data_IF_855354378158
#
_entry.id   IF_855354378158
#
_cell.length_a   1.000
_cell.length_b   1.000
_cell.length_c   1.000
_cell.angle_alpha   90.00
_cell.angle_beta   90.00
_cell.angle_gamma   90.00
#
_symmetry.space_group_name_H-M   'P 1'
#
loop_
_entity.id
_entity.type
_entity.pdbx_description
1 polymer ?
#
# COMPACT_ATOMS: atom_id res chain seq x y z
N UNK A 1 -33.25 46.55 15.04
CA UNK A 1 -33.59 46.26 13.63
C UNK A 1 -32.43 46.20 12.53
N UNK A 2 -30.79 46.49 13.19
CA UNK A 2 -29.73 47.00 12.77
C UNK A 2 -29.13 45.28 13.29
N UNK A 3 -29.11 44.74 14.22
CA UNK A 3 -28.06 43.74 14.66
C UNK A 3 -28.78 42.23 14.19
N UNK A 4 -30.22 42.57 13.34
CA UNK A 4 -30.80 41.26 12.49
C UNK A 4 -29.97 41.01 11.58
N UNK A 5 -29.74 41.59 10.57
CA UNK A 5 -28.95 41.61 9.43
C UNK A 5 -27.87 40.76 9.89
N UNK A 6 -27.43 41.30 10.25
CA UNK A 6 -25.54 41.02 10.80
C UNK A 6 -25.46 39.25 11.09
N UNK A 7 -26.37 38.71 11.80
CA UNK A 7 -26.81 36.98 12.34
C UNK A 7 -27.37 36.74 10.96
N UNK A 8 -28.08 37.10 10.28
CA UNK A 8 -28.58 36.49 8.79
C UNK A 8 -27.52 36.64 7.63
N UNK A 9 -26.96 37.19 7.98
CA UNK A 9 -25.82 37.32 6.61
C UNK A 9 -24.08 36.22 7.42
N UNK A 10 -24.35 35.81 8.50
CA UNK A 10 -23.00 35.32 9.44
C UNK A 10 -23.74 33.65 9.00
N UNK A 11 -24.95 33.31 9.19
CA UNK A 11 -25.66 32.00 9.56
C UNK A 11 -26.17 31.65 7.71
N UNK A 12 -25.83 32.39 6.76
CA UNK A 12 -25.52 32.19 5.54
C UNK A 12 -24.32 31.46 4.78
N UNK A 13 -23.73 32.14 5.15
CA UNK A 13 -21.88 31.21 4.95
C UNK A 13 -21.80 29.64 5.43
N UNK A 14 -22.73 29.02 6.39
CA UNK A 14 -22.05 28.18 6.80
C UNK A 14 -22.62 26.59 6.15
N UNK A 15 -23.40 27.09 4.61
CA UNK A 15 -23.63 25.80 4.03
C UNK A 15 -23.60 25.66 2.81
N UNK A 16 -22.09 26.29 2.28
CA UNK A 16 -21.40 26.01 1.36
C UNK A 16 -20.66 24.59 1.33
N UNK A 17 -21.31 23.55 1.41
CA UNK A 17 -20.76 21.81 0.97
C UNK A 17 -20.28 22.02 -0.12
N UNK A 18 -19.05 22.59 -0.48
CA UNK A 18 -18.81 22.12 -1.69
C UNK A 18 -18.28 20.39 -1.45
N UNK A 19 -19.28 20.11 -2.35
CA UNK A 19 -19.36 18.41 -2.90
C UNK A 19 -17.74 18.60 -3.92
N UNK A 20 -16.42 18.69 -2.86
CA UNK A 20 -15.02 18.22 -3.80
C UNK A 20 -15.47 16.65 -4.10
N UNK A 21 -15.62 16.86 -6.04
CA UNK A 21 -15.60 15.40 -6.22
C UNK A 21 -13.99 14.44 -5.83
N UNK A 22 -14.30 13.13 -5.31
CA UNK A 22 -12.66 12.91 -5.40
C UNK A 22 -12.77 12.43 -6.66
N UNK A 23 -11.81 13.33 -7.28
CA UNK A 23 -10.78 12.52 -8.53
C UNK A 23 -10.62 11.30 -8.42
N UNK A 24 -11.15 10.28 -8.83
CA UNK A 24 -10.77 8.15 -8.45
C UNK A 24 -9.48 8.62 -9.73
N UNK A 25 -8.36 8.40 -9.21
CA UNK A 25 -6.95 8.44 -9.62
C UNK A 25 -7.24 7.10 -10.60
N UNK A 26 -7.68 5.82 -9.97
CA UNK A 26 -7.17 4.68 -11.08
C UNK A 26 -8.54 4.88 -11.56
N UNK A 27 -9.77 5.13 -11.42
CA UNK A 27 -10.53 5.71 -12.56
C UNK A 27 -10.00 6.36 -14.19
N UNK A 28 -9.57 7.63 -13.24
CA UNK A 28 -8.78 8.15 -14.06
C UNK A 28 -8.08 7.60 -15.00
N UNK A 29 -7.08 6.63 -14.95
CA UNK A 29 -6.06 5.92 -15.03
C UNK A 29 -6.27 4.60 -16.03
N UNK A 30 -7.84 4.16 -15.81
CA UNK A 30 -8.57 2.90 -16.27
C UNK A 30 -9.50 3.28 -17.95
N UNK A 31 -9.86 4.76 -17.09
CA UNK A 31 -10.66 5.69 -18.37
C UNK A 31 -9.33 6.20 -19.74
N UNK A 32 -8.24 5.91 -19.61
CA UNK A 32 -7.31 6.58 -20.29
C UNK A 32 -6.77 6.13 -21.59
N UNK A 33 -7.58 5.17 -22.48
CA UNK A 33 -7.45 4.54 -23.12
C UNK A 33 -7.68 3.41 -23.51
N UNK A 34 -7.53 2.45 -24.26
CA UNK A 34 -7.51 1.63 -24.86
C UNK A 34 -7.19 0.20 -23.37
N UNK A 35 -7.87 -0.34 -22.80
CA UNK A 35 -8.00 -1.57 -21.83
C UNK A 35 -6.01 -2.03 -21.48
N UNK A 36 -5.35 -1.91 -22.77
CA UNK A 36 -4.03 -2.65 -22.82
C UNK A 36 -3.02 -1.33 -21.81
N UNK A 37 -3.03 -0.36 -22.02
CA UNK A 37 -2.42 1.03 -21.84
C UNK A 37 -2.94 1.31 -20.43
N UNK A 38 -4.38 1.60 -20.38
CA UNK A 38 -4.97 1.77 -19.28
C UNK A 38 -4.42 1.07 -18.29
N UNK A 39 -3.99 0.17 -18.55
CA UNK A 39 -3.43 -0.95 -17.62
C UNK A 39 -2.10 -1.12 -17.15
N UNK A 40 -1.25 -0.52 -18.20
CA UNK A 40 0.11 -0.03 -18.12
C UNK A 40 0.41 0.99 -17.46
N UNK A 41 -0.28 2.49 -17.58
CA UNK A 41 -0.61 3.16 -17.06
C UNK A 41 -1.22 2.98 -15.11
N UNK A 42 -1.82 2.03 -14.85
CA UNK A 42 -2.59 1.99 -13.60
C UNK A 42 -0.92 0.81 -12.86
N UNK A 43 -0.91 0.11 -13.78
CA UNK A 43 0.31 -0.37 -12.91
C UNK A 43 1.90 0.23 -12.62
N UNK A 44 2.08 0.98 -13.27
CA UNK A 44 2.90 2.28 -13.44
C UNK A 44 3.11 2.82 -12.22
N UNK A 45 1.55 3.55 -11.95
CA UNK A 45 1.18 4.45 -11.24
C UNK A 45 1.32 3.89 -9.45
N UNK A 46 0.61 2.31 -9.25
CA UNK A 46 0.46 1.57 -8.57
C UNK A 46 1.65 0.90 -7.84
N UNK A 47 2.60 0.53 -8.57
CA UNK A 47 4.23 -0.27 -8.59
C UNK A 47 4.83 0.05 -7.19
N UNK A 48 4.76 1.25 -6.68
CA UNK A 48 5.70 1.33 -5.56
C UNK A 48 5.26 1.51 -4.54
N UNK A 49 3.41 1.22 -3.96
CA UNK A 49 3.11 1.00 -3.49
C UNK A 49 3.17 -0.62 -3.14
N UNK A 50 3.11 -1.23 -3.71
CA UNK A 50 3.38 -2.77 -4.36
C UNK A 50 4.56 -3.40 -3.94
N UNK A 51 5.61 -2.77 -4.28
CA UNK A 51 7.00 -2.90 -3.51
C UNK A 51 7.11 -2.45 -2.30
N UNK A 52 6.40 -1.55 -1.83
CA UNK A 52 6.62 -1.17 -0.07
C UNK A 52 5.81 -2.12 0.46
N UNK A 53 4.66 -2.57 0.23
CA UNK A 53 4.47 -3.69 0.46
C UNK A 53 4.89 -5.30 0.67
N UNK A 54 5.53 -5.49 -0.17
CA UNK A 54 6.71 -6.41 -0.45
C UNK A 54 7.67 -6.41 0.89
N UNK A 55 8.45 -5.39 0.97
CA UNK A 55 9.45 -5.12 1.73
C UNK A 55 8.92 -5.25 3.02
N UNK A 56 7.63 -4.24 3.27
CA UNK A 56 7.69 -4.12 4.77
C UNK A 56 6.43 -5.29 5.64
N UNK A 57 6.10 -6.47 4.52
CA UNK A 57 5.59 -7.38 5.56
C UNK A 57 6.91 -8.43 5.96
N UNK A 58 8.15 -8.22 5.36
CA UNK A 58 9.51 -8.57 6.44
C UNK A 58 9.57 -8.29 7.94
N UNK A 59 9.09 -6.82 7.70
CA UNK A 59 10.01 -6.31 8.68
C UNK A 59 9.04 -6.35 10.49
N UNK A 60 9.65 -6.40 11.35
CA UNK A 60 9.42 -6.48 12.83
C UNK A 60 9.24 -7.22 13.38
N UNK A 61 9.53 -8.44 13.10
CA UNK A 61 9.18 -9.99 13.60
C UNK A 61 9.86 -10.31 15.02
N UNK A 62 11.07 -9.84 14.89
CA UNK A 62 11.84 -10.22 16.09
C UNK A 62 12.86 -8.91 16.23
N UNK A 63 13.63 -8.60 18.09
CA UNK A 63 14.08 -7.42 18.16
C UNK A 63 15.03 -8.18 18.76
N UNK A 64 15.04 -9.86 19.65
CA UNK A 64 16.02 -10.52 20.49
C UNK A 64 16.09 -11.90 20.36
N UNK A 65 16.82 -12.61 20.28
CA UNK A 65 17.37 -13.88 19.89
C UNK A 65 16.66 -14.51 21.12
N UNK A 66 16.84 -13.71 22.26
CA UNK A 66 15.94 -14.67 23.26
C UNK A 66 14.91 -15.03 23.37
N UNK A 67 14.25 -16.07 23.66
CA UNK A 67 12.80 -17.23 23.59
C UNK A 67 11.99 -16.87 24.84
N UNK A 68 10.65 -16.67 25.41
CA UNK A 68 9.94 -16.51 26.40
C UNK A 68 10.01 -17.92 27.18
N UNK A 69 9.58 -17.58 28.26
CA UNK A 69 9.77 -18.93 29.31
C UNK A 69 8.50 -19.60 28.95
N UNK A 70 8.46 -21.02 29.25
CA UNK A 70 7.08 -21.35 29.36
C UNK A 70 5.69 -20.73 29.79
N UNK A 71 5.08 -20.78 29.01
CA UNK A 71 3.58 -19.91 29.14
C UNK A 71 4.12 -18.48 29.45
N UNK A 72 5.12 -17.93 29.62
CA UNK A 72 5.23 -16.31 29.37
C UNK A 72 5.40 -16.12 27.90
N UNK A 73 4.01 -14.83 28.20
CA UNK A 73 3.49 -14.27 26.86
C UNK A 73 3.59 -12.67 27.18
N UNK A 74 4.05 -11.72 25.49
CA UNK A 74 4.19 -10.85 25.59
C UNK A 74 3.31 -10.54 24.26
N UNK A 75 2.64 -8.95 24.47
CA UNK A 75 1.21 -8.60 23.81
C UNK A 75 2.63 -7.14 23.30
N UNK A 76 2.57 -6.70 21.93
CA UNK A 76 3.52 -5.48 21.53
C UNK A 76 2.60 -5.08 20.28
N UNK A 77 2.34 -4.20 20.89
CA UNK A 77 2.19 -2.92 19.72
C UNK A 77 3.18 -2.35 19.27
N UNK A 78 2.93 -2.19 18.01
CA UNK A 78 4.03 -1.36 17.29
C UNK A 78 3.82 -0.64 16.02
N UNK A 79 4.40 0.43 15.59
CA UNK A 79 3.79 1.24 14.51
C UNK A 79 5.16 1.36 13.50
N UNK A 80 5.05 0.49 12.04
CA UNK A 80 6.17 0.72 10.84
C UNK A 80 5.76 1.72 10.31
N UNK A 81 6.29 2.37 9.30
CA UNK A 81 6.52 2.87 8.05
C UNK A 81 7.37 2.28 7.03
N UNK A 82 7.16 2.17 6.15
CA UNK A 82 7.52 2.04 4.43
C UNK A 82 8.00 3.36 3.78
N UNK A 83 8.76 3.84 3.59
CA UNK A 83 9.21 4.79 2.67
C UNK A 83 9.39 4.26 1.02
N UNK A 84 8.21 5.47 0.59
CA UNK A 84 9.15 5.01 -0.94
C UNK A 84 9.99 5.72 -1.37
N UNK A 85 10.94 4.98 -2.21
CA UNK A 85 12.61 5.49 -3.05
C UNK A 85 12.40 6.88 -3.80
N UNK A 86 13.20 7.68 -3.68
CA UNK A 86 13.13 8.26 -4.83
C UNK A 86 12.84 8.12 -6.20
N UNK A 87 13.77 6.99 -6.74
CA UNK A 87 13.43 6.63 -7.91
C UNK A 87 12.01 5.98 -8.20
N UNK A 88 11.16 5.60 -7.37
CA UNK A 88 9.83 4.98 -7.61
C UNK A 88 8.84 6.08 -7.38
N UNK A 89 9.23 7.31 -7.06
CA UNK A 89 8.55 8.36 -6.93
C UNK A 89 7.54 8.85 -7.77
N UNK A 90 8.32 8.51 -9.79
CA UNK A 90 7.76 9.38 -10.91
C UNK A 90 7.96 7.71 -11.76
N UNK A 91 7.38 7.76 -12.84
CA UNK A 91 7.96 7.18 -13.91
C UNK A 91 7.80 8.00 -15.45
N UNK A 92 8.38 7.38 -16.43
CA UNK A 92 8.53 7.69 -17.87
C UNK A 92 7.42 7.44 -18.51
N UNK A 93 6.89 7.97 -19.26
CA UNK A 93 4.99 7.69 -20.20
C UNK A 93 6.31 6.84 -21.23
N UNK A 94 7.68 7.33 -22.00
CA UNK A 94 7.92 6.24 -22.89
C UNK A 94 8.69 4.87 -22.93
N UNK A 95 8.54 4.89 -21.25
CA UNK A 95 9.45 3.40 -21.34
C UNK A 95 8.28 2.53 -20.54
N UNK A 96 7.04 2.82 -19.96
CA UNK A 96 5.85 1.78 -19.87
C UNK A 96 5.30 0.84 -21.04
N UNK A 97 5.82 1.59 -22.23
CA UNK A 97 5.24 0.44 -23.65
C UNK A 97 4.26 0.60 -23.67
N UNK A 98 3.56 2.68 -24.11
CA UNK A 98 2.29 2.52 -24.59
C UNK A 98 2.44 2.37 -25.47
N UNK A 99 1.02 2.14 -26.11
CA UNK A 99 0.64 2.03 -27.65
C UNK A 99 0.55 3.20 -28.01
N UNK A 100 0.72 3.60 -30.25
CA UNK A 100 0.94 4.38 -30.45
C UNK A 100 -0.19 5.46 -30.35
N UNK A 101 -1.44 4.71 -29.84
CA UNK A 101 -2.53 5.43 -29.33
C UNK A 101 -2.69 6.43 -28.38
N UNK A 102 -1.93 6.25 -27.10
CA UNK A 102 -1.61 6.72 -26.02
C UNK A 102 -0.32 7.94 -25.67
N UNK A 103 -0.28 8.51 -26.63
CA UNK A 103 0.61 9.99 -26.12
C UNK A 103 1.33 10.73 -25.11
N UNK A 104 2.30 11.03 -24.61
CA UNK A 104 2.29 12.31 -23.76
C UNK A 104 1.79 13.77 -24.97
N UNK A 105 0.93 14.53 -24.39
CA UNK A 105 0.51 15.68 -24.69
C UNK A 105 1.18 16.63 -25.32
N UNK A 106 2.70 16.66 -24.76
CA UNK A 106 3.68 17.62 -24.63
C UNK A 106 4.87 16.87 -24.70
N UNK A 107 5.71 16.33 -26.02
CA UNK A 107 6.80 15.52 -25.70
C UNK A 107 8.29 15.59 -24.93
N UNK A 108 8.04 16.75 -24.19
CA UNK A 108 9.30 17.45 -23.54
C UNK A 108 8.93 16.82 -21.67
N UNK A 109 7.51 16.77 -21.65
CA UNK A 109 6.40 16.12 -20.60
C UNK A 109 6.06 15.09 -19.89
N UNK A 110 7.48 14.00 -20.45
CA UNK A 110 6.86 12.79 -19.97
C UNK A 110 7.00 11.96 -18.58
N UNK A 111 7.63 12.57 -18.07
CA UNK A 111 7.82 12.16 -16.53
C UNK A 111 6.02 12.44 -15.64
N UNK A 112 6.02 11.77 -14.90
CA UNK A 112 4.74 12.14 -14.34
C UNK A 112 4.78 11.20 -12.79
N UNK A 113 4.02 11.69 -11.63
CA UNK A 113 4.36 11.23 -10.56
C UNK A 113 3.36 10.03 -10.39
N UNK A 114 3.85 8.60 -9.49
CA UNK A 114 2.96 7.76 -9.03
C UNK A 114 2.41 8.18 -7.66
N UNK A 115 1.68 7.15 -7.13
CA UNK A 115 0.83 6.88 -5.97
C UNK A 115 2.06 7.75 -4.62
N UNK A 116 2.90 7.65 -4.84
CA UNK A 116 3.89 7.92 -3.71
C UNK A 116 4.51 9.11 -4.31
N UNK A 117 4.77 9.98 -5.45
CA UNK A 117 4.94 11.07 -6.06
C UNK A 117 4.76 12.24 -5.53
N UNK A 118 5.18 13.45 -6.24
CA UNK A 118 4.62 14.59 -6.08
C UNK A 118 3.62 14.95 -6.10
N UNK A 119 2.73 15.73 -5.26
CA UNK A 119 1.05 16.22 -5.44
C UNK A 119 1.10 17.24 -6.25
N UNK A 120 2.23 17.67 -7.42
CA UNK A 120 1.87 18.27 -8.10
C UNK A 120 1.01 17.72 -9.48
N UNK A 121 0.09 18.30 -10.39
CA UNK A 121 -0.76 17.52 -11.55
C UNK A 121 0.61 16.37 -12.09
N UNK A 122 0.10 15.26 -12.41
CA UNK A 122 0.76 14.22 -13.26
C UNK A 122 0.83 15.13 -14.76
N UNK A 123 1.64 14.73 -15.84
CA UNK A 123 1.50 15.05 -16.91
C UNK A 123 0.66 14.58 -18.05
N UNK A 124 0.34 15.16 -19.05
CA UNK A 124 -0.78 15.32 -19.96
C UNK A 124 -0.65 14.36 -20.80
N UNK A 125 -1.58 12.99 -21.36
CA UNK A 125 -1.37 12.38 -22.07
C UNK A 125 -2.99 12.58 -23.57
N UNK A 126 -2.41 12.33 -24.34
CA UNK A 126 -3.54 12.61 -25.73
C UNK A 126 -3.57 11.12 -26.15
N UNK A 127 -5.31 10.62 -26.11
CA UNK A 127 -5.47 9.67 -26.62
C UNK A 127 -5.85 9.47 -28.14
N UNK A 128 -5.79 8.37 -28.83
CA UNK A 128 -6.14 9.09 -30.27
C UNK A 128 -6.89 7.31 -30.88
N UNK A 129 -7.76 7.51 -31.83
CA UNK A 129 -8.36 7.08 -32.65
C UNK A 129 -7.18 6.06 -33.27
N UNK A 130 -7.32 5.01 -34.43
CA UNK A 130 -6.96 4.20 -35.38
C UNK A 130 -6.62 5.09 -36.31
N UNK A 131 -6.98 6.13 -37.14
CA UNK A 131 -6.95 6.97 -38.07
C UNK A 131 -6.08 8.32 -37.32
N UNK A 132 -5.48 8.14 -36.47
CA UNK A 132 -4.43 9.42 -35.56
C UNK A 132 -5.21 10.68 -35.80
N UNK A 133 -6.79 10.92 -35.08
CA UNK A 133 -7.05 11.86 -34.84
C UNK A 133 -7.36 11.79 -32.74
N UNK A 134 -7.06 12.68 -32.65
CA UNK A 134 -7.15 13.10 -31.65
C UNK A 134 -8.35 13.11 -30.48
N UNK A 135 -8.43 12.22 -29.92
CA UNK A 135 -10.04 11.97 -29.16
C UNK A 135 -10.10 12.94 -28.00
N UNK A 136 -9.15 12.38 -27.06
CA UNK A 136 -9.43 13.69 -25.72
C UNK A 136 -7.64 13.86 -25.18
N UNK A 137 -7.73 14.91 -24.20
CA UNK A 137 -6.80 14.71 -23.41
C UNK A 137 -6.92 14.66 -21.88
N UNK A 138 -5.73 13.53 -21.29
CA UNK A 138 -6.28 13.47 -19.95
C UNK A 138 -5.15 13.75 -19.06
N UNK A 139 -4.74 14.62 -18.34
CA UNK A 139 -4.10 14.65 -17.09
C UNK A 139 -3.97 13.49 -15.84
N UNK A 140 -3.33 12.78 -16.10
CA UNK A 140 -2.38 11.66 -15.21
C UNK A 140 -2.60 11.93 -13.65
N UNK A 141 -2.64 11.05 -12.65
CA UNK A 141 -3.33 11.90 -11.30
C UNK A 141 -1.78 11.99 -10.70
N UNK A 142 -1.84 12.83 -9.82
CA UNK A 142 -0.94 13.43 -8.77
C UNK A 142 -0.51 12.30 -7.69
N UNK A 143 0.50 12.32 -6.65
CA UNK A 143 0.75 11.43 -5.95
C UNK A 143 0.19 11.86 -4.66
N UNK A 144 0.04 10.98 -3.72
CA UNK A 144 -1.40 10.78 -2.96
C UNK A 144 -0.52 10.41 -1.21
N UNK A 145 0.32 9.72 -1.24
CA UNK A 145 1.33 8.88 0.03
C UNK A 145 2.30 8.69 -0.45
N UNK A 146 3.30 9.51 -0.04
CA UNK A 146 4.99 8.99 0.08
C UNK A 146 5.32 7.75 1.02
N UNK A 147 4.80 7.69 1.84
CA UNK A 147 5.09 6.74 3.12
C UNK A 147 3.70 6.34 3.91
N UNK A 148 3.81 4.64 3.57
CA UNK A 148 2.62 3.85 4.16
C UNK A 148 2.84 3.34 5.78
N UNK A 149 1.81 4.24 6.61
CA UNK A 149 2.28 3.52 8.32
C UNK A 149 1.82 2.38 7.91
N UNK A 150 2.35 1.05 8.91
CA UNK A 150 1.81 0.28 9.25
C UNK A 150 1.58 -0.41 10.71
N UNK A 151 0.60 -0.17 11.53
CA UNK A 151 0.58 -0.39 12.90
C UNK A 151 0.26 -1.75 12.72
N UNK A 152 0.37 -2.47 14.06
CA UNK A 152 0.21 -3.66 13.83
C UNK A 152 0.88 -4.43 15.74
N UNK A 153 -0.09 -5.22 16.16
CA UNK A 153 -0.46 -5.49 17.13
C UNK A 153 0.02 -7.46 16.99
N UNK A 154 1.27 -8.09 17.78
CA UNK A 154 1.55 -9.07 17.95
C UNK A 154 1.41 -9.57 19.27
N UNK A 155 0.90 -10.46 19.39
CA UNK A 155 0.96 -12.02 20.36
C UNK A 155 2.49 -12.75 20.42
N UNK A 156 3.54 -13.14 21.14
CA UNK A 156 4.06 -14.19 21.25
C UNK A 156 4.17 -15.18 22.73
N UNK A 157 3.94 -16.53 22.26
CA UNK A 157 3.91 -17.35 23.44
C UNK A 157 5.11 -18.16 23.38
N UNK A 158 5.50 -18.27 24.47
CA UNK A 158 6.80 -19.32 24.77
C UNK A 158 6.22 -20.65 24.94
N UNK A 159 7.28 -21.58 24.66
CA UNK A 159 6.77 -22.99 24.58
C UNK A 159 7.82 -24.13 25.09
N UNK A 160 8.05 -24.98 24.77
CA UNK A 160 8.78 -25.89 25.34
C UNK A 160 10.58 -25.55 24.51
N UNK A 161 11.25 -26.16 25.52
CA UNK A 161 12.41 -26.65 24.42
C UNK A 161 13.05 -25.01 23.98
N UNK A 162 12.48 -24.16 24.91
CA UNK A 162 13.50 -22.73 24.16
C UNK A 162 12.86 -22.19 22.95
N UNK A 163 12.01 -22.23 22.47
CA UNK A 163 10.86 -22.02 21.13
C UNK A 163 9.91 -20.90 21.82
N UNK A 164 9.54 -20.24 20.59
CA UNK A 164 8.25 -19.50 20.49
C UNK A 164 7.57 -19.13 19.82
N UNK A 165 6.17 -18.93 19.46
CA UNK A 165 5.04 -18.82 18.37
C UNK A 165 4.78 -17.34 18.51
N UNK A 166 4.30 -17.23 17.51
CA UNK A 166 4.00 -15.45 17.33
C UNK A 166 2.92 -15.83 16.24
N UNK A 167 1.76 -14.82 17.04
CA UNK A 167 0.80 -14.04 15.95
C UNK A 167 0.75 -12.41 15.81
N UNK A 168 1.06 -12.13 14.58
CA UNK A 168 0.50 -10.83 14.12
C UNK A 168 -0.48 -10.49 13.51
N UNK A 169 -0.64 -9.04 13.52
CA UNK A 169 -2.19 -8.63 13.10
C UNK A 169 -2.14 -7.32 13.06
N UNK A 170 -2.88 -6.68 11.39
CA UNK A 170 -2.81 -5.33 11.53
C UNK A 170 -4.31 -5.55 11.01
N UNK A 171 -5.04 -4.59 11.90
CA UNK A 171 -6.50 -4.44 11.35
C UNK A 171 -6.55 -3.80 10.02
N UNK A 172 -7.88 -3.74 9.08
CA UNK A 172 -7.92 -3.04 8.10
C UNK A 172 -7.88 -1.74 8.27
N UNK A 173 -7.22 -0.90 7.71
CA UNK A 173 -6.67 0.38 7.85
C UNK A 173 -6.92 1.33 6.50
N UNK A 174 -7.83 2.08 6.23
CA UNK A 174 -8.18 2.77 5.42
C UNK A 174 -7.50 4.26 4.84
N UNK A 175 -6.75 3.70 3.96
CA UNK A 175 -5.52 4.80 3.60
C UNK A 175 -6.67 6.17 2.08
N UNK A 176 -7.76 6.06 2.71
CA UNK A 176 -8.53 7.14 1.38
C UNK A 176 -8.99 6.41 0.23
N UNK A 177 -10.00 6.78 -0.27
CA UNK A 177 -10.73 6.53 -1.74
C UNK A 177 -9.63 6.18 -3.14
N UNK A 178 -8.26 6.59 -2.85
CA UNK A 178 -7.36 6.22 -4.01
C UNK A 178 -6.21 5.81 -3.62
N UNK A 179 -6.36 5.41 -2.34
CA UNK A 179 -5.47 3.90 -2.05
C UNK A 179 -6.03 2.74 -1.50
N UNK A 180 -6.85 3.01 -1.17
CA UNK A 180 -8.08 1.75 -0.43
C UNK A 180 -7.46 1.18 0.92
N UNK A 181 -7.73 0.11 1.47
CA UNK A 181 -7.29 -0.75 2.37
C UNK A 181 -6.56 -1.58 2.78
N UNK A 182 -5.82 -2.04 3.90
CA UNK A 182 -4.78 -3.10 3.96
C UNK A 182 -5.16 -3.66 5.35
N UNK A 183 -4.85 -4.89 5.25
CA UNK A 183 -5.16 -5.87 6.51
C UNK A 183 -3.72 -6.97 6.41
N UNK A 184 -2.99 -6.92 7.33
CA UNK A 184 -2.05 -8.09 7.63
C UNK A 184 -2.43 -9.28 8.78
N UNK A 185 -2.29 -10.29 8.16
CA UNK A 185 -2.13 -11.57 9.46
C UNK A 185 -0.62 -12.20 9.04
N UNK A 186 -0.21 -12.68 9.96
CA UNK A 186 1.01 -13.49 10.09
C UNK A 186 1.41 -14.47 11.35
N UNK A 187 1.97 -15.55 10.83
CA UNK A 187 2.55 -16.96 12.20
C UNK A 187 3.98 -16.80 11.90
N UNK A 188 4.87 -16.97 13.57
CA UNK A 188 6.22 -17.07 13.30
C UNK A 188 6.91 -17.93 14.67
N UNK A 189 7.80 -18.68 14.27
CA UNK A 189 8.06 -19.39 14.91
C UNK A 189 9.82 -18.87 15.17
N UNK A 190 10.47 -19.07 16.58
CA UNK A 190 11.57 -19.25 17.24
C UNK A 190 12.08 -19.87 17.91
N UNK A 191 13.42 -20.33 17.61
CA UNK A 191 13.80 -21.07 18.24
C UNK A 191 15.31 -20.57 18.96
N UNK A 192 15.38 -20.53 20.03
CA UNK A 192 16.93 -20.43 20.22
C UNK A 192 17.88 -21.95 20.45
N UNK A 193 18.93 -21.44 19.45
CA UNK A 193 19.66 -22.90 19.40
C UNK A 193 21.27 -22.61 20.73
N UNK A 194 21.59 -21.33 20.89
CA UNK A 194 22.29 -21.60 21.60
C UNK A 194 22.16 -21.93 23.06
N UNK A 195 20.72 -22.12 23.67
CA UNK A 195 20.55 -22.48 24.91
C UNK A 195 20.43 -24.27 24.79
N UNK A 196 20.23 -24.86 23.80
CA UNK A 196 20.37 -26.15 23.62
C UNK A 196 21.30 -26.88 23.75
N UNK A 197 22.04 -25.77 22.75
CA UNK A 197 24.22 -26.59 22.87
C UNK A 197 24.59 -25.92 24.02
N UNK A 198 24.26 -24.62 25.02
CA UNK A 198 25.53 -24.66 26.02
C UNK A 198 24.72 -24.97 27.15
N UNK A 199 23.35 -25.40 27.40
CA UNK A 199 22.78 -25.79 28.68
C UNK A 199 22.65 -24.55 29.86
N UNK A 200 22.12 -24.68 30.52
CA UNK A 200 22.27 -23.71 31.96
C UNK A 200 23.04 -23.02 32.24
N UNK A 201 24.38 -22.51 31.44
CA UNK A 201 25.81 -22.23 31.64
C UNK A 201 26.02 -21.26 30.58
N UNK A 202 25.08 -21.67 29.71
CA UNK A 202 25.39 -20.49 28.67
C UNK A 202 25.18 -19.35 29.07
N UNK A 203 24.10 -18.89 29.33
CA UNK A 203 23.97 -17.57 29.95
C UNK A 203 25.31 -17.07 30.85
N UNK A 204 26.07 -17.69 31.02
CA UNK A 204 27.13 -17.64 32.46
C UNK A 204 28.29 -17.40 31.89
N UNK A 205 28.58 -17.90 30.56
CA UNK A 205 30.10 -18.30 29.72
C UNK A 205 29.69 -17.32 28.60
N UNK A 206 28.39 -16.96 27.92
CA UNK A 206 28.39 -16.61 26.43
C UNK A 206 27.71 -15.35 26.75
N UNK A 207 28.04 -14.15 26.86
CA UNK A 207 26.94 -12.75 27.06
C UNK A 207 26.38 -13.08 25.24
N UNK A 208 25.51 -13.32 24.66
CA UNK A 208 25.04 -13.64 23.72
C UNK A 208 23.84 -14.80 23.38
N UNK A 209 23.11 -14.16 23.25
CA UNK A 209 22.01 -14.92 22.60
C UNK A 209 21.85 -15.46 20.85
N UNK A 210 21.67 -16.44 20.40
CA UNK A 210 21.63 -16.57 19.37
C UNK A 210 19.91 -17.89 19.10
N UNK A 211 19.20 -17.25 17.90
CA UNK A 211 18.49 -17.64 17.66
C UNK A 211 17.71 -18.03 16.29
N UNK A 212 17.41 -19.03 15.54
CA UNK A 212 16.74 -19.29 14.44
C UNK A 212 15.51 -18.70 14.30
N UNK A 213 14.90 -18.13 13.23
CA UNK A 213 13.60 -18.21 13.28
C UNK A 213 12.69 -17.98 11.55
N UNK A 214 11.35 -18.27 12.07
CA UNK A 214 10.94 -18.72 10.26
C UNK A 214 9.51 -18.15 10.95
N UNK A 215 9.18 -17.20 9.46
CA UNK A 215 7.11 -16.82 9.76
C UNK A 215 7.01 -16.56 8.08
N UNK A 216 5.31 -16.49 8.34
CA UNK A 216 5.07 -16.38 7.11
C UNK A 216 3.70 -15.07 7.19
N UNK A 217 3.83 -14.17 6.45
CA UNK A 217 2.58 -13.41 6.82
C UNK A 217 1.75 -13.04 5.24
N UNK A 218 0.57 -12.97 5.45
CA UNK A 218 -0.46 -12.38 3.98
C UNK A 218 -0.88 -10.91 4.38
N UNK A 219 -0.35 -10.34 3.48
CA UNK A 219 -1.32 -8.76 3.25
C UNK A 219 -2.42 -8.98 2.15
N UNK A 220 -3.36 -8.33 3.06
CA UNK A 220 -4.60 -8.55 2.10
C UNK A 220 -4.49 -6.80 1.61
N UNK A 221 -4.89 -6.34 0.54
CA UNK A 221 -4.92 -5.03 -0.18
C UNK A 221 -6.57 -5.12 -1.15
N UNK A 222 -7.35 -4.18 -0.56
CA UNK A 222 -8.58 -3.76 -1.51
C UNK A 222 -8.86 -2.68 -1.56
N UNK A 223 -9.09 -1.96 -3.17
CA UNK A 223 -9.34 -0.49 -3.31
C UNK A 223 -10.65 -0.83 -4.53
N UNK A 224 -11.98 -0.58 -3.63
CA UNK A 224 -13.35 0.02 -4.48
C UNK A 224 -12.44 1.10 -5.62
N UNK A 225 -13.27 0.76 -7.05
CA UNK A 225 -12.90 1.47 -7.99
C UNK A 225 -14.31 1.90 -8.57
N UNK A 226 -14.61 3.27 -9.22
CA UNK A 226 -15.82 2.99 -10.04
C UNK A 226 -15.95 3.46 -11.45
N UNK A 227 -15.48 2.74 -12.28
CA UNK A 227 -15.02 3.26 -13.46
C UNK A 227 -16.40 2.73 -13.97
N UNK A 228 -16.85 4.54 -15.05
CA UNK A 228 -18.26 4.51 -15.58
C UNK A 228 -18.17 4.32 -17.25
N UNK A 229 -18.77 3.96 -17.88
CA UNK A 229 -18.82 4.43 -19.33
C UNK A 229 -19.08 5.70 -19.92
N UNK A 230 -18.18 6.06 -20.78
CA UNK A 230 -18.73 7.41 -21.56
C UNK A 230 -20.15 7.57 -21.55
N UNK A 231 -20.44 9.34 -21.41
CA UNK A 231 -21.81 9.36 -21.72
C UNK A 231 -22.18 9.16 -23.12
N UNK A 232 -23.31 8.11 -22.97
CA UNK A 232 -23.57 7.78 -24.26
C UNK A 232 -23.60 6.51 -24.89
N UNK A 233 -22.55 6.00 -24.28
CA UNK A 233 -21.97 4.73 -24.88
C UNK A 233 -22.88 4.13 -24.72
N UNK A 234 -22.61 3.36 -25.32
CA UNK A 234 -24.00 1.79 -25.74
C UNK A 234 -23.48 0.24 -25.37
N UNK A 235 -23.37 -0.90 -24.71
CA UNK A 235 -23.72 -2.04 -24.74
C UNK A 235 -23.37 -2.57 -26.50
N UNK A 236 -21.77 -3.45 -26.49
CA UNK A 236 -21.71 -3.57 -27.61
C UNK A 236 -22.68 -4.93 -28.10
N UNK A 237 -22.95 -5.42 -27.26
CA UNK A 237 -24.06 -6.49 -26.92
C UNK A 237 -24.55 -6.73 -25.90
N UNK A 238 -25.81 -7.40 -25.60
CA UNK A 238 -26.85 -7.60 -24.50
C UNK A 238 -26.09 -8.77 -23.84
N UNK A 239 -25.05 -8.84 -24.08
CA UNK A 239 -24.10 -9.83 -23.04
C UNK A 239 -22.73 -8.55 -21.89
N UNK A 240 -22.50 -7.49 -22.42
CA UNK A 240 -22.17 -6.65 -21.54
C UNK A 240 -23.16 -6.39 -20.25
N UNK A 241 -22.18 -6.64 -19.35
CA UNK A 241 -22.87 -5.83 -18.24
C UNK A 241 -22.80 -4.45 -18.02
N UNK A 242 -24.13 -4.38 -17.59
CA UNK A 242 -24.25 -2.65 -17.21
C UNK A 242 -24.24 -2.38 -15.55
N UNK A 243 -23.76 -3.40 -14.78
CA UNK A 243 -23.78 -3.52 -13.54
C UNK A 243 -21.95 -2.58 -13.48
N UNK A 244 -21.72 -1.71 -12.90
CA UNK A 244 -20.60 -1.01 -12.04
C UNK A 244 -19.78 -1.11 -11.05
N UNK A 245 -20.96 -1.15 -9.98
CA UNK A 245 -21.16 -1.10 -8.73
C UNK A 245 -20.58 -1.89 -8.02
N UNK A 246 -19.95 -2.98 -7.99
CA UNK A 246 -18.92 -4.13 -7.33
C UNK A 246 -17.38 -3.93 -8.15
N UNK A 247 -17.32 -2.62 -8.68
CA UNK A 247 -15.73 -2.92 -9.24
C UNK A 247 -14.45 -2.14 -8.14
N UNK A 248 -13.78 -3.30 -7.71
CA UNK A 248 -12.45 -3.12 -7.03
C UNK A 248 -11.32 -3.57 -7.34
N UNK A 249 -9.95 -3.48 -6.87
CA UNK A 249 -8.81 -3.54 -7.01
C UNK A 249 -8.60 -4.73 -6.07
N UNK A 250 -8.51 -6.01 -6.01
CA UNK A 250 -7.69 -6.64 -4.58
C UNK A 250 -6.40 -7.41 -5.01
N UNK A 251 -5.41 -7.38 -3.94
CA UNK A 251 -4.35 -8.22 -3.73
C UNK A 251 -3.88 -8.40 -2.76
N UNK A 252 -3.69 -9.97 -3.03
CA UNK A 252 -2.88 -10.95 -1.57
C UNK A 252 -1.75 -10.80 -2.11
N UNK A 253 -0.71 -10.31 -0.82
CA UNK A 253 0.65 -10.77 -0.91
C UNK A 253 0.98 -11.89 0.47
N UNK A 254 2.12 -12.86 -0.25
CA UNK A 254 2.30 -13.70 0.65
C UNK A 254 3.64 -13.67 1.02
N UNK A 255 4.50 -13.39 2.09
CA UNK A 255 5.67 -13.77 2.58
C UNK A 255 6.45 -14.49 3.33
N UNK A 256 7.34 -15.03 3.20
CA UNK A 256 8.44 -15.94 4.16
C UNK A 256 9.20 -15.55 4.35
N UNK A 257 9.29 -15.28 5.52
CA UNK A 257 10.52 -15.13 6.45
C UNK A 257 11.78 -15.79 7.15
N UNK A 258 13.15 -16.07 7.11
CA UNK A 258 13.51 -16.93 8.04
C UNK A 258 15.12 -15.93 7.88
N UNK A 259 15.30 -16.16 9.57
CA UNK A 259 15.76 -14.81 10.09
C UNK A 259 17.24 -15.73 10.93
N UNK A 260 18.50 -15.42 11.01
CA UNK A 260 19.48 -15.58 11.94
C UNK A 260 19.65 -14.41 13.13
N UNK A 261 19.02 -14.74 14.15
CA UNK A 261 18.97 -13.57 15.20
C UNK A 261 20.80 -13.30 16.38
N UNK A 262 21.11 -12.76 16.20
CA UNK A 262 22.28 -12.78 17.41
C UNK A 262 21.63 -11.74 18.31
N UNK A 263 21.58 -11.46 19.78
CA UNK A 263 21.27 -10.16 20.58
C UNK A 263 22.00 -10.30 21.48
N UNK A 264 22.41 -9.59 22.42
CA UNK A 264 23.45 -9.18 23.61
C UNK A 264 22.44 -8.33 24.64
N UNK A 265 21.98 -8.74 25.74
CA UNK A 265 21.61 -7.53 26.88
C UNK A 265 22.42 -6.86 27.47
N UNK A 266 22.74 -5.65 26.94
CA UNK A 266 23.65 -4.69 28.04
C UNK A 266 23.40 -4.42 28.95
N UNK A 267 23.81 -4.98 30.42
CA UNK A 267 23.43 -4.14 31.66
C UNK A 267 24.23 -3.00 32.02
N UNK A 268 23.29 -1.94 32.08
CA UNK A 268 23.46 -0.60 32.87
C UNK A 268 22.94 -0.29 34.59
#
# INVERSE_FOLDING_TARGET
MKKLYKTLVAGSMLLLSTQTQAQDYIATLLNAGPAADANKLANAYLQPIFKGFGNGINNGWNNTAKTKSLLGFDLRVSSSAVFIPQADKSFDLTKIGLSNNVRPADPSKTITPTIGGSRDAGAQISIYDDNNNKLKTVTLPSGVLSVIPAPQIQLTAGLVYHTEASLRYMPSVNFGSNVGSISIIGFGLKHNILQDFAGKTADKIIPLDVAVSAGFTQLKYHLPVTVQPENGAQPKDNQQSTDFSNQHIAATFNGFNAEIIVSKQILF
#
